data_IF_699050670360
#
_entry.id   IF_699050670360
#
_cell.length_a   1.000
_cell.length_b   1.000
_cell.length_c   1.000
_cell.angle_alpha   90.00
_cell.angle_beta   90.00
_cell.angle_gamma   90.00
#
_symmetry.space_group_name_H-M   'P 1'
#
loop_
_entity.id
_entity.type
_entity.pdbx_description
1 polymer ?
#
# COMPACT_ATOMS: atom_id res chain seq x y z
N UNK A 1 -26.24 6.88 -9.60
CA UNK A 1 -25.16 7.35 -9.10
C UNK A 1 -24.56 5.75 -8.88
N UNK A 2 -24.00 5.47 -9.23
CA UNK A 2 -23.00 4.11 -9.14
C UNK A 2 -21.80 4.47 -8.46
N UNK A 3 -21.74 3.69 -6.92
CA UNK A 3 -20.31 3.77 -5.99
C UNK A 3 -19.47 2.59 -6.33
N UNK A 4 -18.39 2.84 -6.92
CA UNK A 4 -17.56 0.97 -6.28
C UNK A 4 -16.51 1.57 -5.24
N UNK A 5 -16.43 0.08 -4.39
CA UNK A 5 -16.14 0.43 -2.85
C UNK A 5 -15.15 -0.96 -3.32
N UNK A 6 -13.40 -0.45 -2.68
CA UNK A 6 -12.70 -1.42 -2.52
C UNK A 6 -12.63 -1.35 -1.32
N UNK A 7 -12.62 -3.60 -0.69
CA UNK A 7 -12.37 -3.14 0.47
C UNK A 7 -10.98 -4.21 0.68
N UNK A 8 -10.04 -3.92 1.12
CA UNK A 8 -8.85 -4.75 1.64
C UNK A 8 -8.72 -5.38 2.81
N UNK A 9 -8.82 -6.84 2.71
CA UNK A 9 -8.76 -7.06 3.71
C UNK A 9 -7.19 -7.93 3.89
N UNK A 10 -7.45 -7.89 5.29
CA UNK A 10 -5.93 -8.35 5.39
C UNK A 10 -5.74 -9.57 6.61
N UNK A 11 -5.03 -9.89 6.10
CA UNK A 11 -4.87 -11.71 7.13
C UNK A 11 -3.48 -11.76 7.32
N UNK A 12 -2.89 -11.16 8.59
CA UNK A 12 -1.11 -10.70 8.88
C UNK A 12 -1.01 -12.22 9.12
N UNK A 13 -1.73 -13.05 9.96
CA UNK A 13 -1.00 -14.26 10.08
C UNK A 13 -0.22 -15.22 8.87
N UNK A 14 -1.19 -15.03 7.34
CA UNK A 14 -0.66 -15.49 6.56
C UNK A 14 0.02 -14.87 5.58
N UNK A 15 0.22 -13.47 5.53
CA UNK A 15 0.56 -12.78 5.35
C UNK A 15 0.56 -12.44 3.53
N UNK A 16 -1.20 -12.72 4.18
CA UNK A 16 -2.17 -12.31 2.87
C UNK A 16 -3.36 -11.41 3.02
N UNK A 17 -2.81 -11.13 1.15
CA UNK A 17 -3.90 -9.78 1.57
C UNK A 17 -4.92 -10.34 0.63
N UNK A 18 -6.35 -10.16 1.01
CA UNK A 18 -7.88 -10.47 -0.03
C UNK A 18 -8.05 -8.86 -0.50
N UNK A 19 -7.91 -8.71 -1.56
CA UNK A 19 -9.12 -7.45 -2.20
C UNK A 19 -10.12 -7.78 -2.66
N UNK A 20 -11.52 -6.92 -2.10
CA UNK A 20 -12.51 -7.21 -3.08
C UNK A 20 -12.94 -6.05 -3.49
N UNK A 21 -13.38 -5.94 -4.73
CA UNK A 21 -14.19 -4.69 -5.66
C UNK A 21 -15.61 -5.03 -5.31
N UNK A 22 -16.64 -4.27 -5.47
CA UNK A 22 -17.81 -4.11 -5.48
C UNK A 22 -18.18 -2.72 -6.29
N UNK A 23 -18.91 -3.34 -7.09
CA UNK A 23 -19.79 -2.27 -7.64
C UNK A 23 -21.31 -2.45 -7.74
N UNK A 24 -21.90 -1.53 -6.92
CA UNK A 24 -23.34 -1.45 -6.55
C UNK A 24 -23.66 -3.18 -5.83
N UNK A 25 -24.56 -3.55 -5.79
CA UNK A 25 -25.06 -4.86 -5.48
C UNK A 25 -24.68 -6.20 -5.51
N UNK A 26 -24.08 -5.95 -7.09
CA UNK A 26 -24.12 -7.13 -8.19
C UNK A 26 -22.70 -7.61 -8.39
N UNK A 27 -21.40 -7.01 -8.43
CA UNK A 27 -19.88 -7.71 -8.43
C UNK A 27 -19.54 -7.32 -7.49
N UNK A 28 -18.85 -9.05 -6.61
CA UNK A 28 -17.79 -9.00 -5.69
C UNK A 28 -16.84 -9.49 -6.77
N UNK A 29 -15.38 -9.42 -6.78
CA UNK A 29 -14.42 -9.45 -7.31
C UNK A 29 -13.94 -10.33 -6.27
N UNK A 30 -12.93 -10.93 -5.42
CA UNK A 30 -11.68 -11.12 -4.46
C UNK A 30 -10.76 -11.75 -4.75
N UNK A 31 -9.38 -11.32 -4.76
CA UNK A 31 -8.49 -12.06 -5.54
C UNK A 31 -7.81 -11.99 -4.23
N UNK A 32 -6.83 -13.07 -4.02
CA UNK A 32 -5.60 -13.56 -3.14
C UNK A 32 -4.64 -13.22 -3.32
N UNK A 33 -3.48 -11.89 -2.71
CA UNK A 33 -2.12 -11.30 -2.99
C UNK A 33 -1.70 -12.20 -1.90
N UNK A 34 -0.50 -13.21 -2.82
CA UNK A 34 0.85 -13.29 -1.20
C UNK A 34 1.81 -13.23 -1.86
N UNK A 35 2.95 -13.54 -0.98
CA UNK A 35 4.28 -13.14 -1.22
C UNK A 35 4.20 -11.89 -1.19
N UNK A 36 3.78 -11.38 -0.07
CA UNK A 36 3.82 -9.88 -0.03
C UNK A 36 5.33 -9.24 0.22
N UNK A 37 5.88 -8.02 -0.21
CA UNK A 37 7.55 -7.60 -0.43
C UNK A 37 7.71 -6.25 0.34
N UNK A 38 7.45 -5.36 0.48
CA UNK A 38 7.22 -3.92 1.01
C UNK A 38 6.21 -3.10 0.61
N UNK A 39 6.08 -2.03 1.55
CA UNK A 39 4.89 -0.93 1.58
C UNK A 39 6.40 -0.13 1.10
N UNK A 40 5.66 1.06 -0.71
CA UNK A 40 6.70 1.79 -0.63
C UNK A 40 6.03 3.45 -0.40
N UNK A 41 6.42 4.71 -0.21
CA UNK A 41 6.19 5.78 -0.13
C UNK A 41 6.70 6.49 -1.90
N UNK A 42 6.01 6.33 -2.37
CA UNK A 42 6.01 7.16 -4.20
C UNK A 42 5.57 8.47 -4.19
N UNK A 43 6.75 9.46 -4.55
CA UNK A 43 6.29 10.81 -4.69
C UNK A 43 5.66 10.88 -6.53
N UNK A 44 4.56 10.42 -6.89
CA UNK A 44 4.35 10.97 -8.26
C UNK A 44 5.19 12.32 -9.16
N UNK A 45 5.80 12.60 -9.62
CA UNK A 45 6.03 13.73 -10.56
C UNK A 45 5.15 14.23 -10.88
N UNK A 46 4.49 13.62 -11.70
CA UNK A 46 3.41 14.28 -12.47
C UNK A 46 2.39 14.87 -11.85
N UNK A 47 1.61 14.19 -10.39
CA UNK A 47 0.47 14.58 -10.40
C UNK A 47 1.01 15.55 -8.96
N UNK A 48 2.11 15.23 -8.50
CA UNK A 48 2.78 15.94 -7.37
C UNK A 48 2.12 15.60 -5.82
N UNK A 49 1.68 13.95 -5.86
CA UNK A 49 0.70 13.43 -5.08
C UNK A 49 2.14 12.12 -4.49
N UNK A 50 1.61 11.95 -2.98
CA UNK A 50 2.15 10.73 -2.43
C UNK A 50 1.61 9.65 -2.85
N UNK A 51 1.81 8.59 -2.85
CA UNK A 51 1.45 7.01 -3.28
C UNK A 51 1.84 6.12 -2.08
N UNK A 52 1.21 5.41 -1.99
CA UNK A 52 1.33 4.50 -1.03
C UNK A 52 0.79 2.90 -2.22
N UNK A 53 2.36 2.15 -2.07
CA UNK A 53 2.22 1.10 -2.92
C UNK A 53 2.26 -0.06 -2.11
N UNK A 54 1.19 -0.81 -2.22
CA UNK A 54 1.89 -2.60 -1.75
C UNK A 54 2.73 -3.09 -2.82
N UNK A 55 4.33 -3.83 -3.01
CA UNK A 55 4.77 -4.43 -3.66
C UNK A 55 4.67 -6.06 -3.72
N UNK A 56 3.95 -6.99 -4.43
CA UNK A 56 3.97 -8.31 -4.15
C UNK A 56 4.94 -8.89 -5.54
N UNK A 57 4.76 -9.97 -5.07
CA UNK A 57 5.28 -10.58 -6.70
C UNK A 57 6.30 -9.77 -7.55
N UNK A 58 7.85 -10.57 -7.47
CA UNK A 58 8.63 -9.61 -8.52
C UNK A 58 8.32 -8.67 -8.72
N UNK A 59 7.30 -7.77 -8.91
CA UNK A 59 7.53 -6.50 -9.43
C UNK A 59 6.04 -6.00 -9.57
N UNK A 60 5.38 -6.70 -9.48
CA UNK A 60 3.51 -5.72 -9.40
C UNK A 60 3.50 -5.65 -7.91
N UNK A 61 2.79 -4.31 -8.11
CA UNK A 61 2.87 -3.35 -6.72
C UNK A 61 0.76 -2.71 -6.81
N UNK A 62 0.36 -2.80 -5.99
CA UNK A 62 -1.10 -2.25 -5.23
C UNK A 62 -0.88 -0.80 -4.85
N UNK A 63 -1.87 0.40 -5.82
CA UNK A 63 -1.75 1.68 -4.51
C UNK A 63 -3.06 1.37 -3.70
N UNK A 64 -2.63 1.26 -2.60
CA UNK A 64 -3.24 1.32 -1.20
C UNK A 64 -4.36 2.85 -0.78
N UNK A 65 -3.30 3.71 -0.63
CA UNK A 65 -3.86 4.89 -0.81
C UNK A 65 -3.02 6.37 -1.54
N UNK A 66 -3.58 7.61 -1.76
CA UNK A 66 -2.75 8.33 -2.23
C UNK A 66 -3.23 9.72 -1.24
N UNK A 67 -2.33 10.81 -0.99
CA UNK A 67 -2.47 12.22 0.09
C UNK A 67 -1.32 13.00 -0.97
N UNK A 68 -2.02 14.14 -0.73
CA UNK A 68 -1.19 15.41 -1.04
C UNK A 68 -0.17 15.69 0.06
N UNK A 69 -0.24 15.46 1.80
CA UNK A 69 1.31 16.10 2.30
C UNK A 69 1.76 14.60 2.47
N UNK A 70 3.10 15.01 2.72
CA UNK A 70 4.26 13.66 2.47
C UNK A 70 3.75 13.03 4.13
N UNK A 71 3.74 14.35 5.28
CA UNK A 71 3.59 13.34 6.52
C UNK A 71 2.69 12.71 7.05
N UNK A 72 1.39 12.93 6.29
CA UNK A 72 0.31 12.07 6.37
C UNK A 72 0.43 10.46 5.06
N UNK A 73 1.04 10.61 4.36
CA UNK A 73 1.68 9.54 3.30
C UNK A 73 2.62 8.56 4.31
N UNK A 74 3.33 9.17 4.53
CA UNK A 74 4.56 8.39 5.35
C UNK A 74 4.06 8.10 6.43
N UNK A 75 3.55 8.58 7.58
CA UNK A 75 2.42 7.77 8.51
C UNK A 75 1.87 6.82 8.18
N UNK A 76 0.81 7.26 6.88
CA UNK A 76 0.04 5.93 6.59
C UNK A 76 1.04 4.60 6.35
N UNK A 77 1.88 5.18 5.27
CA UNK A 77 3.20 3.70 4.54
C UNK A 77 3.66 3.01 5.85
N UNK A 78 4.01 3.66 6.98
CA UNK A 78 4.32 3.26 8.43
C UNK A 78 3.35 2.40 8.95
N UNK A 79 2.24 2.94 8.86
CA UNK A 79 0.82 2.21 9.70
C UNK A 79 0.43 0.63 8.75
N UNK A 80 0.85 0.50 7.80
CA UNK A 80 0.84 -0.41 6.67
C UNK A 80 1.60 -1.69 6.94
N UNK A 81 2.64 -0.99 6.40
CA UNK A 81 4.19 -1.92 6.81
C UNK A 81 4.18 -2.32 8.33
N UNK A 82 3.84 -1.67 9.56
CA UNK A 82 3.39 -2.61 10.81
C UNK A 82 2.58 -3.36 11.24
N UNK A 83 1.30 -3.13 10.08
CA UNK A 83 0.05 -4.37 10.44
C UNK A 83 0.41 -5.49 9.69
N UNK A 84 1.19 -5.42 8.55
CA UNK A 84 1.64 -6.39 7.54
C UNK A 84 3.31 -7.32 7.83
N UNK A 85 3.59 -6.81 9.26
CA UNK A 85 4.87 -7.20 9.60
C UNK A 85 5.60 -7.54 8.13
N UNK A 86 6.08 -5.72 7.20
CA UNK A 86 6.77 -6.13 5.86
C UNK A 86 7.84 -4.57 6.12
N UNK A 87 8.80 -4.05 5.00
CA UNK A 87 9.21 -3.17 5.25
C UNK A 87 8.85 -2.14 4.20
N UNK A 88 9.27 -0.61 4.93
CA UNK A 88 8.77 0.03 3.86
C UNK A 88 10.01 1.43 3.64
N UNK A 89 9.62 1.28 2.32
CA UNK A 89 10.89 2.06 1.46
C UNK A 89 10.35 3.39 1.25
N UNK A 90 11.18 4.49 1.57
CA UNK A 90 10.96 5.86 1.33
C UNK A 90 11.39 5.68 -0.05
N UNK A 91 10.58 6.36 -1.27
CA UNK A 91 10.75 6.52 -2.52
C UNK A 91 10.09 7.66 -3.01
N UNK A 92 10.04 8.93 -2.30
CA UNK A 92 9.86 10.34 -2.31
C UNK A 92 10.80 10.79 -3.37
N UNK A 93 12.25 10.00 -3.12
CA UNK A 93 13.23 10.91 -4.34
C UNK A 93 13.59 10.01 -5.43
N UNK A 94 13.52 10.52 -6.64
CA UNK A 94 13.89 9.60 -7.86
C UNK A 94 15.38 9.37 -7.94
N UNK A 95 15.78 8.04 -7.65
CA UNK A 95 17.45 7.65 -7.27
C UNK A 95 17.86 7.23 -5.73
N UNK A 96 17.15 7.65 -5.08
CA UNK A 96 17.00 7.51 -3.86
C UNK A 96 16.24 6.96 -2.86
N UNK A 97 16.35 5.26 -3.08
CA UNK A 97 15.54 4.31 -2.41
C UNK A 97 16.22 4.41 -0.95
N UNK A 98 15.26 4.57 0.22
CA UNK A 98 15.98 3.90 1.08
C UNK A 98 14.86 3.41 2.13
N UNK A 99 15.58 2.21 2.52
CA UNK A 99 15.08 1.43 3.16
C UNK A 99 14.32 2.55 4.93
N UNK A 100 13.36 2.17 5.34
CA UNK A 100 13.27 2.68 6.61
C UNK A 100 13.18 1.92 7.77
N UNK A 101 14.08 2.38 8.29
CA UNK A 101 14.68 1.63 10.12
C UNK A 101 13.41 1.50 10.69
N UNK A 102 12.71 0.82 11.20
CA UNK A 102 11.24 0.49 12.17
C UNK A 102 11.77 0.12 13.69
N UNK A 103 13.11 -0.06 14.11
CA UNK A 103 13.61 -0.29 15.40
C UNK A 103 13.42 0.33 16.08
N UNK A 104 12.61 1.59 16.32
CA UNK A 104 12.97 2.39 17.20
C UNK A 104 11.64 2.80 17.36
N UNK A 105 10.49 2.68 16.24
CA UNK A 105 8.49 2.79 16.61
C UNK A 105 7.90 1.89 17.33
N UNK A 106 8.19 1.71 18.76
CA UNK A 106 7.46 1.40 19.84
C UNK A 106 6.95 2.26 20.75
#
# INVERSE_FOLDING_TARGET
MFSSTRTILFESEKKVIKIQYSVGAINHYSYKITDLKYISVFLNPSSKQFEINLWYKKNKHIKLALFKHFEIAFDCGLKFSNILDIDLLDATQKGNFKWVDKSNSQ
#
